data_IF_774353401413
#
_entry.id   IF_774353401413
#
_cell.length_a   1.000
_cell.length_b   1.000
_cell.length_c   1.000
_cell.angle_alpha   90.00
_cell.angle_beta   90.00
_cell.angle_gamma   90.00
#
_symmetry.space_group_name_H-M   'P 1'
#
loop_
_entity.id
_entity.type
_entity.pdbx_description
1 polymer ?
#
# COMPACT_ATOMS: atom_id res chain seq x y z
N UNK A 1 47.50 -51.83 20.84
CA UNK A 1 46.36 -51.34 21.94
C UNK A 1 46.53 -49.74 21.97
N UNK A 2 45.56 -48.71 21.90
CA UNK A 2 44.20 -49.09 21.58
C UNK A 2 44.64 -47.17 20.71
N UNK A 3 43.34 -46.97 19.58
CA UNK A 3 43.20 -45.62 19.51
C UNK A 3 41.80 -44.98 20.11
N UNK A 4 41.78 -44.00 20.29
CA UNK A 4 41.07 -43.04 20.74
C UNK A 4 41.02 -41.33 20.17
N UNK A 5 39.86 -40.90 19.70
CA UNK A 5 40.03 -39.62 19.48
C UNK A 5 39.55 -39.23 18.11
N UNK A 6 38.71 -39.54 17.30
CA UNK A 6 37.80 -39.22 16.30
C UNK A 6 36.67 -39.00 16.69
N UNK A 7 36.17 -38.16 17.42
CA UNK A 7 34.26 -37.84 17.66
C UNK A 7 33.46 -36.42 17.77
N UNK A 8 34.76 -35.57 18.32
CA UNK A 8 34.17 -34.63 18.65
C UNK A 8 33.89 -32.94 17.61
N UNK A 9 33.87 -33.35 16.41
CA UNK A 9 34.12 -32.09 15.38
C UNK A 9 32.32 -31.96 14.80
N UNK A 10 31.92 -33.33 14.84
CA UNK A 10 30.21 -33.45 13.47
C UNK A 10 29.13 -33.08 14.53
N UNK A 11 29.44 -32.89 15.98
CA UNK A 11 28.07 -32.23 16.39
C UNK A 11 27.64 -31.14 16.35
N UNK A 12 28.58 -30.01 16.57
CA UNK A 12 28.31 -28.61 16.55
C UNK A 12 27.97 -27.89 14.91
N UNK A 13 27.76 -28.93 13.51
CA UNK A 13 27.18 -28.11 12.73
C UNK A 13 25.94 -28.42 12.23
N UNK A 14 25.17 -29.00 12.85
CA UNK A 14 23.55 -29.16 13.22
C UNK A 14 22.74 -28.60 13.90
N UNK A 15 23.12 -27.43 14.69
CA UNK A 15 22.56 -26.79 15.68
C UNK A 15 22.12 -25.48 14.79
N UNK A 16 22.92 -25.07 14.21
CA UNK A 16 23.21 -23.60 13.74
C UNK A 16 22.41 -24.01 11.89
N UNK A 17 21.60 -24.61 11.78
CA UNK A 17 20.37 -24.86 10.69
C UNK A 17 19.04 -24.84 10.65
N UNK A 18 19.14 -24.34 12.32
CA UNK A 18 16.89 -24.60 12.75
C UNK A 18 16.88 -23.33 13.23
N UNK A 19 17.70 -22.19 12.94
CA UNK A 19 17.34 -20.68 13.34
C UNK A 19 16.68 -19.94 12.57
N UNK A 20 16.90 -20.31 11.43
CA UNK A 20 15.84 -18.96 9.96
C UNK A 20 14.74 -19.26 10.05
N UNK A 21 13.70 -20.29 10.57
CA UNK A 21 12.65 -19.73 10.71
C UNK A 21 12.13 -18.59 10.94
N UNK A 22 12.45 -17.58 9.68
CA UNK A 22 11.44 -16.56 9.35
C UNK A 22 10.61 -17.18 9.51
N UNK A 23 9.64 -16.27 10.55
CA UNK A 23 8.43 -16.45 10.85
C UNK A 23 7.80 -15.17 9.94
N UNK A 24 7.24 -16.56 8.83
CA UNK A 24 6.18 -15.39 7.61
C UNK A 24 5.28 -15.07 8.24
N UNK A 25 4.71 -14.54 8.28
CA UNK A 25 3.52 -14.04 8.61
C UNK A 25 2.23 -14.54 8.28
N UNK A 26 1.21 -15.68 8.72
CA UNK A 26 0.17 -15.79 7.32
C UNK A 26 -0.80 -15.06 7.33
N UNK A 27 -0.33 -14.12 5.91
CA UNK A 27 -1.43 -12.66 5.66
C UNK A 27 -2.40 -13.83 4.57
N UNK A 28 -3.79 -13.77 5.24
CA UNK A 28 -4.93 -13.78 4.74
C UNK A 28 -5.04 -13.36 3.03
N UNK A 29 -5.56 -13.92 2.15
CA UNK A 29 -6.18 -12.68 1.19
C UNK A 29 -7.66 -12.00 1.78
N UNK A 30 -7.21 -10.97 1.33
CA UNK A 30 -8.55 -9.85 1.99
C UNK A 30 -9.08 -9.58 0.83
N UNK A 31 -9.90 -8.76 1.32
CA UNK A 31 -10.97 -7.70 0.29
C UNK A 31 -10.87 -6.20 0.77
N UNK A 32 -10.76 -5.40 -0.79
CA UNK A 32 -11.21 -3.64 0.02
C UNK A 32 -12.32 -3.40 -0.79
N UNK A 33 -13.23 -3.21 -0.87
CA UNK A 33 -14.66 -2.49 -1.19
C UNK A 33 -15.09 -1.08 -0.88
N UNK A 34 -15.97 -0.99 -2.27
CA UNK A 34 -16.39 0.43 -2.21
C UNK A 34 -17.24 0.98 -3.01
N UNK A 35 -17.89 1.74 -3.39
CA UNK A 35 -18.84 2.33 -4.49
C UNK A 35 -17.49 2.70 -5.59
N UNK A 36 -17.90 1.45 -6.60
CA UNK A 36 -16.85 1.33 -7.87
C UNK A 36 -15.60 1.36 -7.08
N UNK A 37 -14.89 0.58 -6.11
CA UNK A 37 -13.87 0.40 -5.56
C UNK A 37 -14.06 -2.02 -5.48
N UNK A 38 -13.60 -2.34 -6.08
CA UNK A 38 -13.30 -4.10 -5.83
C UNK A 38 -12.42 -4.47 -6.56
N UNK A 39 -11.40 -4.98 -4.60
CA UNK A 39 -10.20 -5.20 -4.58
C UNK A 39 -9.69 -6.20 -3.85
N UNK A 40 -9.37 -6.93 -4.54
CA UNK A 40 -8.48 -8.15 -3.06
C UNK A 40 -7.11 -7.57 -3.06
N UNK A 41 -6.52 -7.64 -1.58
CA UNK A 41 -5.01 -7.28 -1.20
C UNK A 41 -4.30 -8.97 -0.39
N UNK A 42 -3.43 -8.94 -1.35
CA UNK A 42 -2.33 -10.29 -0.04
C UNK A 42 -1.04 -9.53 0.65
N UNK A 43 -0.53 -9.70 1.63
CA UNK A 43 0.37 -8.82 2.18
C UNK A 43 0.34 -7.68 1.57
N UNK A 44 1.05 -6.88 0.82
CA UNK A 44 1.45 -5.31 0.56
C UNK A 44 1.10 -4.60 -1.12
N UNK A 45 0.33 -6.05 -1.88
CA UNK A 45 -0.07 -6.05 -3.01
C UNK A 45 -1.65 -5.59 -3.05
N UNK A 46 -2.16 -5.32 -4.04
CA UNK A 46 -3.53 -4.72 -4.32
C UNK A 46 -3.71 -5.05 -5.85
N UNK A 47 -4.79 -5.75 -6.05
CA UNK A 47 -5.54 -5.69 -7.61
C UNK A 47 -7.10 -6.17 -7.64
N UNK A 48 -7.48 -5.60 -8.61
CA UNK A 48 -8.99 -5.54 -9.14
C UNK A 48 -9.49 -4.65 -9.82
N UNK A 49 -10.65 -3.56 -9.30
CA UNK A 49 -11.32 -2.72 -10.57
C UNK A 49 -11.24 -1.97 -9.84
N UNK A 50 -11.01 -0.80 -10.15
CA UNK A 50 -11.86 0.87 -9.64
C UNK A 50 -11.98 1.16 -10.65
N UNK A 51 -13.48 2.02 -10.67
CA UNK A 51 -14.24 2.41 -11.99
C UNK A 51 -13.88 1.60 -12.74
N UNK A 52 -13.84 2.24 -13.74
CA UNK A 52 -13.67 1.34 -15.37
C UNK A 52 -12.15 1.00 -15.65
N UNK A 53 -11.31 0.83 -14.70
CA UNK A 53 -9.49 0.49 -14.72
C UNK A 53 -9.35 -0.98 -14.05
N UNK A 54 -8.75 -1.47 -14.84
CA UNK A 54 -8.33 -2.40 -14.17
C UNK A 54 -7.20 -2.16 -13.15
N UNK A 55 -6.92 -2.17 -12.37
CA UNK A 55 -5.87 -2.02 -10.95
C UNK A 55 -4.99 -3.48 -10.84
N UNK A 56 -3.85 -2.63 -10.73
CA UNK A 56 -2.54 -3.79 -9.95
C UNK A 56 -1.64 -2.89 -8.85
N UNK A 57 -1.53 -2.75 -7.65
CA UNK A 57 -0.12 -2.38 -6.98
C UNK A 57 0.78 -2.82 -6.02
N UNK A 58 1.22 -2.45 -5.64
CA UNK A 58 2.27 -3.31 -4.38
C UNK A 58 3.67 -2.02 -3.61
N UNK A 59 3.18 -2.23 -2.37
CA UNK A 59 4.14 -1.46 -1.70
C UNK A 59 5.39 -2.51 -1.31
N UNK A 60 6.27 -1.79 -1.91
CA UNK A 60 7.66 -2.36 -1.33
C UNK A 60 8.30 -1.28 0.36
N UNK A 61 7.94 -2.60 1.06
CA UNK A 61 8.37 -2.39 2.34
C UNK A 61 9.88 -2.01 2.90
N UNK A 62 11.15 -2.40 2.16
CA UNK A 62 12.16 -2.15 1.67
C UNK A 62 12.99 -0.80 1.84
N UNK A 63 12.30 -0.04 0.46
CA UNK A 63 12.47 0.98 0.08
C UNK A 63 11.23 2.02 0.56
N UNK A 64 10.22 1.58 0.94
CA UNK A 64 8.78 2.73 1.55
C UNK A 64 8.39 3.20 0.10
N UNK A 65 8.45 2.55 -0.64
CA UNK A 65 7.68 3.12 -2.31
C UNK A 65 6.30 1.95 -2.80
N UNK A 66 5.43 2.75 -3.32
CA UNK A 66 4.58 1.95 -3.60
C UNK A 66 3.76 1.95 -5.45
N UNK A 67 4.19 1.08 -5.97
CA UNK A 67 4.00 0.79 -7.32
C UNK A 67 2.64 0.95 -7.60
N UNK A 68 1.67 1.85 -8.23
CA UNK A 68 0.48 1.33 -9.10
C UNK A 68 0.81 1.48 -10.70
N UNK A 69 -0.25 0.24 -11.19
CA UNK A 69 -0.69 0.02 -12.59
C UNK A 69 -2.31 0.20 -12.87
N UNK A 70 -2.47 0.75 -13.93
CA UNK A 70 -4.04 1.32 -14.49
C UNK A 70 -3.85 0.51 -15.79
N UNK A 71 -5.04 -0.20 -15.92
CA UNK A 71 -5.51 -0.40 -17.58
C UNK A 71 -6.29 -0.32 -17.74
N UNK A 72 -6.37 0.77 -19.22
CA UNK A 72 -8.09 0.67 -19.71
C UNK A 72 -7.51 1.42 -21.20
N UNK A 73 -8.79 0.55 -21.96
CA UNK A 73 -8.53 0.68 -23.27
C UNK A 73 -7.42 0.59 -24.31
N UNK A 74 -6.48 -0.67 -23.75
CA UNK A 74 -5.09 -0.89 -24.66
C UNK A 74 -3.69 0.02 -23.71
N UNK A 75 -4.82 1.10 -22.82
CA UNK A 75 -3.51 2.03 -22.24
C UNK A 75 -2.73 1.57 -21.03
N UNK A 76 -1.79 1.04 -20.91
CA UNK A 76 -1.54 0.98 -19.64
C UNK A 76 -0.58 2.52 -18.66
N UNK A 77 -1.14 2.47 -18.10
CA UNK A 77 -0.75 3.59 -16.83
C UNK A 77 0.35 2.97 -15.87
N UNK A 78 1.30 3.74 -15.48
CA UNK A 78 2.10 3.19 -14.16
C UNK A 78 2.90 4.48 -13.61
N UNK A 79 2.48 4.22 -11.93
CA UNK A 79 3.70 5.44 -11.73
C UNK A 79 3.98 4.58 -10.05
N UNK A 80 4.99 5.63 -9.78
CA UNK A 80 5.85 5.11 -8.31
C UNK A 80 5.13 6.78 -6.97
N UNK A 81 4.67 5.94 -5.64
CA UNK A 81 3.84 6.68 -5.13
C UNK A 81 5.78 7.03 -3.94
N UNK A 82 6.51 7.58 -3.99
CA UNK A 82 8.01 7.43 -2.89
C UNK A 82 8.48 8.59 -2.33
N UNK A 83 9.32 8.63 -1.49
CA UNK A 83 9.89 9.63 -0.83
C UNK A 83 11.19 10.09 -2.02
N UNK A 84 10.37 11.55 -2.53
CA UNK A 84 11.83 12.10 -3.52
C UNK A 84 13.29 13.20 -2.21
N UNK A 85 13.74 13.61 -3.49
CA UNK A 85 14.89 14.24 -3.03
C UNK A 85 14.81 15.20 -1.61
N UNK A 86 13.88 16.38 -2.11
CA UNK A 86 13.27 17.55 -1.05
C UNK A 86 12.52 16.62 -0.04
N UNK A 87 12.15 15.30 0.24
CA UNK A 87 11.78 14.72 1.36
C UNK A 87 9.75 14.76 1.06
N UNK A 88 9.62 15.10 0.43
CA UNK A 88 7.93 14.84 0.01
C UNK A 88 7.75 13.68 -0.42
N UNK A 89 6.57 13.02 0.09
CA UNK A 89 6.31 11.58 -0.36
C UNK A 89 4.92 11.67 -1.25
N UNK A 90 5.24 10.90 -2.41
CA UNK A 90 4.51 10.98 -3.68
C UNK A 90 4.03 10.62 -4.68
N UNK A 91 3.60 10.84 -5.91
CA UNK A 91 3.73 10.78 -7.20
C UNK A 91 2.94 11.34 -8.08
N UNK A 92 3.13 11.11 -9.39
CA UNK A 92 2.59 11.36 -10.60
C UNK A 92 1.39 10.87 -11.27
N UNK A 93 0.55 10.37 -11.24
CA UNK A 93 -0.55 9.00 -12.78
C UNK A 93 -0.18 10.61 -13.50
N UNK A 94 0.11 9.43 -15.23
CA UNK A 94 0.11 10.17 -16.13
C UNK A 94 -0.14 9.15 -17.21
N UNK A 95 -1.08 9.65 -17.95
CA UNK A 95 -1.22 8.96 -19.51
C UNK A 95 -1.82 10.32 -20.51
N UNK A 96 -1.45 9.67 -21.76
CA UNK A 96 -2.31 10.40 -23.42
C UNK A 96 -3.24 10.19 -23.53
N UNK A 97 -4.52 10.78 -23.77
CA UNK A 97 -5.86 10.55 -24.27
C UNK A 97 -5.97 11.43 -25.20
N UNK A 98 -6.59 11.55 -26.72
CA UNK A 98 -6.89 12.24 -27.46
C UNK A 98 -5.42 13.35 -27.91
N UNK A 99 -4.12 13.07 -27.30
CA UNK A 99 -2.73 13.82 -27.74
C UNK A 99 -3.05 15.13 -26.80
N UNK A 100 -4.00 14.73 -25.53
CA UNK A 100 -3.63 15.62 -24.65
C UNK A 100 -3.02 14.42 -23.34
N UNK A 101 -2.34 15.58 -22.68
CA UNK A 101 -1.48 14.83 -21.13
C UNK A 101 -2.87 14.58 -20.48
N UNK A 102 -3.24 13.98 -19.38
CA UNK A 102 -3.88 13.90 -18.23
C UNK A 102 -2.80 13.42 -16.92
N UNK A 103 -2.68 14.47 -15.67
CA UNK A 103 -2.09 14.62 -15.09
C UNK A 103 -3.06 14.32 -13.40
N UNK A 104 -2.30 13.48 -12.32
CA UNK A 104 -2.70 13.70 -11.10
C UNK A 104 -1.85 13.41 -10.04
N UNK A 105 -1.63 14.49 -9.73
CA UNK A 105 -0.38 14.17 -8.40
C UNK A 105 -1.00 14.14 -7.48
N UNK A 106 -0.57 13.51 -6.35
CA UNK A 106 -0.75 12.96 -5.32
C UNK A 106 0.47 13.01 -3.68
N UNK A 107 0.22 13.95 -3.22
CA UNK A 107 1.37 13.52 -2.17
C UNK A 107 1.09 13.53 -0.90
N UNK A 108 1.75 13.20 0.31
CA UNK A 108 1.49 13.29 1.27
C UNK A 108 1.83 14.85 2.39
N UNK A 109 1.04 15.11 3.00
CA UNK A 109 0.91 16.24 3.87
C UNK A 109 1.03 16.33 5.06
N UNK A 110 0.61 15.34 6.02
CA UNK A 110 0.43 15.23 7.19
C UNK A 110 0.06 13.95 7.85
N UNK A 111 -0.06 13.49 9.15
CA UNK A 111 -0.95 12.71 9.69
C UNK A 111 -1.81 14.22 10.94
N UNK A 112 -3.03 13.63 11.24
CA UNK A 112 -3.81 14.51 12.43
C UNK A 112 -3.88 13.09 13.05
N UNK A 113 -3.59 12.55 14.02
CA UNK A 113 -3.54 11.22 14.98
C UNK A 113 -4.82 11.40 15.76
N UNK A 114 -5.20 12.92 16.61
CA UNK A 114 -6.13 13.15 16.67
C UNK A 114 -7.98 12.65 16.60
N UNK A 115 -7.63 12.77 15.31
CA UNK A 115 -8.69 13.40 14.24
C UNK A 115 -8.63 11.72 13.14
N UNK A 116 -7.53 10.79 13.08
CA UNK A 116 -7.30 9.93 12.55
C UNK A 116 -7.22 10.09 11.07
N UNK A 117 -6.80 11.49 10.96
CA UNK A 117 -6.90 11.72 9.56
C UNK A 117 -5.32 11.56 8.52
N UNK A 118 -5.25 10.98 7.62
CA UNK A 118 -4.10 11.64 6.54
C UNK A 118 -4.36 12.64 5.60
N UNK A 119 -3.47 13.42 5.67
CA UNK A 119 -3.97 15.01 4.37
C UNK A 119 -2.86 14.48 3.36
N UNK A 120 -3.67 14.52 2.48
CA UNK A 120 -2.79 14.78 1.22
C UNK A 120 -2.89 15.53 0.40
N UNK A 121 -1.98 16.24 -0.74
CA UNK A 121 -2.48 17.19 -1.60
C UNK A 121 -2.63 16.67 -2.91
N UNK A 122 -3.80 16.28 -3.46
CA UNK A 122 -4.40 15.57 -4.94
C UNK A 122 -4.54 16.69 -5.61
N UNK A 123 -3.41 17.54 -6.61
CA UNK A 123 -3.03 18.51 -7.37
C UNK A 123 -2.84 19.34 -6.63
N UNK A 124 -3.64 20.88 -6.64
CA UNK A 124 -3.22 21.82 -5.77
C UNK A 124 -4.42 22.19 -4.64
N UNK A 125 -4.84 20.84 -4.04
CA UNK A 125 -6.16 20.42 -3.31
C UNK A 125 -6.01 20.10 -2.34
N UNK A 126 -5.78 19.95 -0.93
CA UNK A 126 -5.60 19.46 0.23
C UNK A 126 -6.89 18.62 0.36
N UNK A 127 -6.74 17.17 1.05
CA UNK A 127 -7.62 16.21 0.79
C UNK A 127 -7.53 15.65 2.17
N UNK A 128 -8.47 15.66 3.15
CA UNK A 128 -8.58 14.86 4.24
C UNK A 128 -8.87 13.57 3.88
N UNK A 129 -8.40 12.42 4.40
CA UNK A 129 -9.03 11.03 3.94
C UNK A 129 -8.99 10.78 5.80
N UNK A 130 -10.02 10.58 5.85
CA UNK A 130 -10.43 10.09 7.38
C UNK A 130 -10.54 8.40 7.52
N UNK A 131 -10.12 7.75 8.53
CA UNK A 131 -10.07 6.47 8.71
C UNK A 131 -10.57 6.14 9.95
N UNK A 132 -11.44 5.40 9.60
CA UNK A 132 -12.55 4.81 11.18
C UNK A 132 -12.34 3.69 10.77
N UNK A 133 -12.16 2.99 12.44
CA UNK A 133 -11.61 1.40 12.57
C UNK A 133 -11.24 1.36 14.28
N UNK A 134 -11.15 0.23 14.73
CA UNK A 134 -10.46 0.24 15.93
C UNK A 134 -8.50 0.29 15.91
N UNK A 135 -8.10 1.35 16.47
CA UNK A 135 -6.83 1.37 16.65
C UNK A 135 -5.80 1.02 17.81
N UNK A 136 -5.62 -0.54 17.33
CA UNK A 136 -5.08 -1.46 17.99
C UNK A 136 -3.71 -1.54 18.34
N UNK A 137 -2.38 -1.67 19.44
CA UNK A 137 -0.96 -2.14 19.05
C UNK A 137 -0.67 -0.74 17.33
N UNK A 138 -1.02 0.11 17.03
CA UNK A 138 -0.72 1.11 15.98
C UNK A 138 -1.50 0.76 14.58
N UNK A 139 -1.69 -0.26 14.65
CA UNK A 139 -3.03 -0.63 13.47
C UNK A 139 -4.22 -0.59 13.43
N UNK A 140 -5.09 -0.22 12.60
CA UNK A 140 -6.22 -0.27 12.35
C UNK A 140 -6.80 -1.30 12.02
N UNK A 141 -7.81 -1.46 13.11
CA UNK A 141 -8.27 -2.95 12.47
C UNK A 141 -9.96 -2.74 11.64
N UNK A 142 -9.80 -3.66 10.58
CA UNK A 142 -10.94 -3.21 9.53
C UNK A 142 -10.95 -2.13 8.81
N UNK A 143 -10.05 -1.19 8.90
CA UNK A 143 -10.37 0.25 8.64
C UNK A 143 -11.42 0.41 7.24
N UNK A 144 -12.10 1.68 7.49
CA UNK A 144 -12.74 2.38 6.35
C UNK A 144 -12.34 3.09 6.07
N UNK A 145 -11.68 3.95 5.05
CA UNK A 145 -11.47 5.17 4.08
C UNK A 145 -12.09 6.05 3.62
N UNK A 146 -12.49 7.35 4.00
CA UNK A 146 -13.48 8.24 3.46
C UNK A 146 -12.48 9.90 3.10
N UNK A 147 -12.94 9.85 1.73
CA UNK A 147 -12.61 11.02 1.34
C UNK A 147 -13.32 11.96 0.45
N UNK A 148 -13.73 13.49 0.84
CA UNK A 148 -14.10 14.24 -0.52
C UNK A 148 -13.46 14.87 -1.18
N UNK A 149 -13.82 14.44 -2.68
CA UNK A 149 -12.84 15.45 -3.66
C UNK A 149 -14.08 15.42 -4.78
N UNK A 150 -13.72 16.84 -4.96
CA UNK A 150 -14.65 17.10 -6.00
C UNK A 150 -15.51 16.96 -6.01
N UNK A 151 -16.35 17.06 -4.35
CA UNK A 151 -17.55 17.09 -3.86
C UNK A 151 -18.24 15.57 -3.79
N UNK A 152 -17.66 14.70 -4.80
CA UNK A 152 -17.63 13.41 -4.68
C UNK A 152 -17.49 12.59 -3.13
N UNK A 153 -18.17 11.80 -2.50
CA UNK A 153 -17.47 10.95 -1.40
C UNK A 153 -17.31 10.06 -2.20
N UNK A 154 -15.56 9.43 -1.61
CA UNK A 154 -15.44 8.19 -1.97
C UNK A 154 -14.77 7.87 -0.53
N UNK A 155 -15.56 6.34 -0.37
CA UNK A 155 -15.64 5.64 0.77
C UNK A 155 -14.71 4.42 0.07
N UNK A 156 -13.91 3.30 0.85
CA UNK A 156 -14.05 2.25 0.95
C UNK A 156 -13.23 1.35 2.43
N UNK A 157 -13.55 0.41 2.70
CA UNK A 157 -13.13 -0.54 3.46
C UNK A 157 -11.92 -1.92 3.36
N UNK A 158 -11.26 -1.43 4.18
CA UNK A 158 -10.54 -2.86 4.01
C UNK A 158 -10.57 -3.68 4.93
N UNK A 159 -10.94 -5.27 4.84
CA UNK A 159 -11.10 -6.32 5.59
C UNK A 159 -9.25 -6.77 6.12
N UNK A 160 -9.09 -6.17 6.86
CA UNK A 160 -7.55 -6.38 7.79
C UNK A 160 -6.97 -5.34 8.61
N UNK A 161 -5.84 -5.43 9.02
CA UNK A 161 -4.85 -4.45 9.39
C UNK A 161 -3.89 -3.36 8.72
N UNK A 162 -3.87 -2.05 8.92
CA UNK A 162 -3.29 -1.28 8.58
C UNK A 162 -2.51 0.02 9.30
N UNK A 163 -1.46 0.12 9.06
CA UNK A 163 -0.77 1.55 10.20
C UNK A 163 -0.97 2.57 9.47
N UNK A 164 -0.19 3.80 9.94
CA UNK A 164 -0.81 4.98 9.08
C UNK A 164 -0.01 4.77 7.98
N UNK A 165 1.68 4.41 8.27
CA UNK A 165 2.32 4.43 6.45
C UNK A 165 1.48 3.76 5.64
N UNK A 166 1.34 2.13 5.84
CA UNK A 166 0.34 1.15 4.47
C UNK A 166 -0.42 1.95 4.30
N UNK A 167 -1.14 2.74 5.11
CA UNK A 167 -2.67 3.16 4.83
C UNK A 167 -2.15 4.73 4.11
N UNK A 168 -1.23 4.85 4.10
CA UNK A 168 -0.86 5.92 3.11
C UNK A 168 -1.03 5.71 2.04
N UNK A 169 -0.12 4.93 2.03
CA UNK A 169 0.57 4.05 0.42
C UNK A 169 -1.16 3.60 -0.36
N UNK A 170 -1.73 2.82 0.54
CA UNK A 170 -3.21 2.42 0.04
C UNK A 170 -3.67 3.42 -0.64
N UNK A 171 -3.70 4.34 0.63
CA UNK A 171 -4.84 5.72 0.12
C UNK A 171 -4.18 6.39 -1.21
N UNK A 172 -3.10 6.42 -1.36
CA UNK A 172 -1.91 6.86 -2.50
C UNK A 172 -2.59 6.00 -4.25
N UNK A 173 -2.33 4.83 -3.74
CA UNK A 173 -3.01 3.81 -5.17
C UNK A 173 -4.36 3.81 -5.02
N UNK A 174 -5.33 3.71 -4.14
CA UNK A 174 -6.69 3.68 -4.38
C UNK A 174 -7.49 5.14 -4.80
N UNK A 175 -7.13 6.26 -4.06
CA UNK A 175 -7.44 7.07 -4.20
C UNK A 175 -6.94 7.87 -5.36
N UNK A 176 -5.42 8.05 -5.43
CA UNK A 176 -4.86 7.88 -7.13
C UNK A 176 -5.69 7.62 -8.14
N UNK A 177 -5.69 6.29 -8.20
CA UNK A 177 -6.42 5.72 -9.53
C UNK A 177 -7.81 6.12 -9.25
N UNK A 178 -8.22 6.01 -8.33
CA UNK A 178 -10.07 6.58 -8.70
C UNK A 178 -10.33 8.13 -9.05
N UNK A 179 -9.48 9.38 -8.89
CA UNK A 179 -9.63 10.27 -9.16
C UNK A 179 -9.28 10.73 -10.69
N UNK A 180 -8.15 10.10 -10.65
CA UNK A 180 -7.49 9.82 -12.03
C UNK A 180 -8.41 9.38 -13.32
#
# INVERSE_FOLDING_TARGET
MKSVFCRSILVAISVMLASLSVLAEEHSLSTIKGTQIDLKTYDHAIAGSIKNFLVWGYVDEETFSSELIMRKDEQIVKTVFKKAEDGSIGGVIRHTVDNQVKETSLHFVRVVKEENKLVVKINQQEVAITISGTLNNGHFVNPTYTAVVNGETISYALEGEACYSFSFHLAAMILGAYVH
#
